data_IF_861213035591
#
_entry.id   IF_861213035591
#
_cell.length_a   1.000
_cell.length_b   1.000
_cell.length_c   1.000
_cell.angle_alpha   90.00
_cell.angle_beta   90.00
_cell.angle_gamma   90.00
#
_symmetry.space_group_name_H-M   'P 1'
#
loop_
_entity.id
_entity.type
_entity.pdbx_description
1 polymer ?
#
# COMPACT_ATOMS: atom_id res chain seq x y z
N UNK A 1 7.72 -33.06 -26.40
CA UNK A 1 6.75 -31.66 -25.78
C UNK A 1 5.71 -31.88 -25.98
N UNK A 2 4.69 -32.74 -25.24
CA UNK A 2 2.93 -32.76 -25.16
C UNK A 2 2.47 -31.47 -24.83
N UNK A 3 1.67 -31.56 -26.02
CA UNK A 3 0.68 -30.31 -25.85
C UNK A 3 0.09 -30.20 -24.45
N UNK A 4 -0.36 -28.62 -24.51
CA UNK A 4 -1.14 -28.04 -23.69
C UNK A 4 -2.67 -28.31 -23.79
N UNK A 5 -3.15 -29.41 -23.81
CA UNK A 5 -4.43 -29.85 -23.90
C UNK A 5 -5.78 -29.59 -22.98
N UNK A 6 -5.19 -29.57 -21.71
CA UNK A 6 -5.82 -29.65 -20.45
C UNK A 6 -6.29 -27.73 -20.70
N UNK A 7 -5.91 -27.06 -21.03
CA UNK A 7 -6.24 -25.38 -21.19
C UNK A 7 -7.17 -25.47 -22.16
N UNK A 8 -6.76 -25.80 -23.53
CA UNK A 8 -7.73 -25.85 -24.49
C UNK A 8 -8.95 -26.22 -24.41
N UNK A 9 -9.00 -27.45 -23.79
CA UNK A 9 -10.41 -27.94 -23.43
C UNK A 9 -10.82 -27.82 -22.41
N UNK A 10 -10.54 -26.93 -21.32
CA UNK A 10 -11.15 -26.13 -20.32
C UNK A 10 -11.47 -24.57 -21.11
N UNK A 11 -11.39 -24.26 -21.79
CA UNK A 11 -11.41 -22.80 -22.28
C UNK A 11 -12.76 -22.90 -23.59
N UNK A 12 -12.94 -24.62 -23.82
CA UNK A 12 -13.50 -24.19 -25.15
C UNK A 12 -14.78 -25.25 -24.52
N UNK A 13 -15.34 -25.99 -23.55
CA UNK A 13 -16.11 -25.31 -22.32
C UNK A 13 -17.02 -24.27 -22.13
N UNK A 14 -15.97 -23.60 -21.41
CA UNK A 14 -16.34 -21.93 -20.99
C UNK A 14 -16.83 -21.80 -22.42
N UNK A 15 -16.11 -21.45 -23.52
CA UNK A 15 -16.81 -20.76 -24.67
C UNK A 15 -18.34 -21.55 -24.97
N UNK A 16 -18.64 -22.72 -24.56
CA UNK A 16 -19.85 -23.65 -24.99
C UNK A 16 -20.81 -23.18 -23.97
N UNK A 17 -20.94 -22.96 -22.51
CA UNK A 17 -21.80 -22.67 -21.54
C UNK A 17 -22.32 -21.42 -21.75
N UNK A 18 -21.10 -20.49 -22.17
CA UNK A 18 -21.83 -18.92 -22.11
C UNK A 18 -22.26 -18.07 -22.98
N UNK A 19 -22.74 -18.67 -24.35
CA UNK A 19 -23.89 -18.02 -24.86
C UNK A 19 -23.45 -17.10 -25.64
N UNK A 20 -21.83 -16.91 -26.06
CA UNK A 20 -21.70 -15.77 -26.89
C UNK A 20 -21.31 -15.85 -28.30
N UNK A 21 -21.61 -17.01 -28.39
CA UNK A 21 -21.03 -17.93 -29.68
C UNK A 21 -21.66 -17.32 -30.73
N UNK A 22 -22.95 -17.32 -31.20
CA UNK A 22 -23.56 -16.90 -32.82
C UNK A 22 -22.92 -15.69 -33.21
N UNK A 23 -23.09 -14.11 -32.26
CA UNK A 23 -22.44 -12.87 -32.48
C UNK A 23 -21.17 -12.91 -32.67
N UNK A 24 -20.29 -13.39 -32.15
CA UNK A 24 -18.87 -13.59 -32.44
C UNK A 24 -18.44 -14.17 -33.48
N UNK A 25 -19.37 -15.20 -34.23
CA UNK A 25 -18.97 -16.11 -35.19
C UNK A 25 -19.28 -15.23 -36.24
N UNK A 26 -20.27 -14.58 -36.57
CA UNK A 26 -21.08 -13.44 -37.57
C UNK A 26 -20.39 -12.16 -37.53
N UNK A 27 -19.87 -12.07 -36.64
CA UNK A 27 -18.71 -10.93 -36.48
C UNK A 27 -16.92 -11.39 -37.26
N UNK A 28 -16.82 -12.64 -36.74
CA UNK A 28 -15.43 -12.94 -37.36
C UNK A 28 -15.43 -13.11 -38.60
N UNK A 29 -16.75 -14.27 -39.36
CA UNK A 29 -17.25 -14.31 -40.59
C UNK A 29 -16.86 -12.81 -41.53
N UNK A 30 -18.24 -11.86 -41.05
CA UNK A 30 -18.03 -10.80 -41.59
C UNK A 30 -16.60 -10.18 -41.98
N UNK A 31 -15.73 -9.78 -41.34
CA UNK A 31 -14.06 -9.23 -40.89
C UNK A 31 -13.53 -10.86 -42.27
N UNK A 32 -13.77 -11.37 -41.94
CA UNK A 32 -12.72 -12.30 -42.55
C UNK A 32 -13.20 -12.34 -44.61
N UNK A 33 -14.36 -12.10 -44.65
CA UNK A 33 -14.89 -11.97 -46.25
C UNK A 33 -14.18 -10.42 -46.19
N UNK A 34 -14.53 -9.60 -45.39
CA UNK A 34 -14.22 -8.45 -45.91
C UNK A 34 -12.32 -8.73 -46.03
N UNK A 35 -11.59 -9.20 -45.42
CA UNK A 35 -10.30 -9.13 -45.39
C UNK A 35 -9.24 -10.23 -46.60
N UNK A 36 -10.52 -11.43 -47.14
CA UNK A 36 -10.12 -12.43 -47.72
C UNK A 36 -9.20 -13.85 -46.83
N UNK A 37 -9.55 -13.39 -45.81
CA UNK A 37 -8.82 -14.26 -44.40
C UNK A 37 -9.48 -15.69 -44.85
N UNK A 38 -8.97 -16.71 -44.44
CA UNK A 38 -9.84 -17.62 -43.84
C UNK A 38 -10.18 -17.61 -42.24
N UNK A 39 -11.63 -17.85 -42.10
CA UNK A 39 -12.37 -17.98 -40.53
C UNK A 39 -11.17 -18.19 -39.94
N UNK A 40 -10.70 -18.86 -40.03
CA UNK A 40 -9.28 -19.96 -38.45
C UNK A 40 -8.30 -18.90 -38.51
N UNK A 41 -7.78 -17.85 -39.27
CA UNK A 41 -7.13 -17.06 -39.50
C UNK A 41 -7.13 -16.03 -38.42
N UNK A 42 -8.02 -15.69 -38.11
CA UNK A 42 -8.78 -14.19 -36.88
C UNK A 42 -8.93 -15.08 -35.76
N UNK A 43 -7.88 -14.65 -34.90
CA UNK A 43 -7.47 -15.08 -33.51
C UNK A 43 -8.80 -13.92 -32.86
N UNK A 44 -10.04 -14.46 -32.74
CA UNK A 44 -10.83 -13.44 -31.21
C UNK A 44 -9.98 -13.29 -30.34
N UNK A 45 -9.75 -12.11 -30.08
CA UNK A 45 -8.51 -12.16 -28.95
C UNK A 45 -9.43 -11.72 -27.55
N UNK A 46 -8.70 -12.47 -26.15
CA UNK A 46 -9.06 -12.45 -25.14
C UNK A 46 -8.98 -11.60 -24.59
N UNK A 47 -9.03 -10.28 -25.19
CA UNK A 47 -9.05 -8.87 -24.04
C UNK A 47 -10.34 -8.17 -23.74
N UNK A 48 -11.60 -8.42 -24.00
CA UNK A 48 -12.60 -7.53 -23.62
C UNK A 48 -13.02 -7.64 -22.25
N UNK A 49 -12.55 -8.96 -21.92
CA UNK A 49 -12.96 -8.73 -20.19
C UNK A 49 -11.97 -7.85 -19.68
N UNK A 50 -10.54 -8.28 -20.15
CA UNK A 50 -9.51 -7.64 -19.17
C UNK A 50 -9.65 -6.04 -19.32
N UNK A 51 -10.16 -5.88 -20.37
CA UNK A 51 -10.50 -4.13 -21.14
C UNK A 51 -11.35 -3.38 -20.33
N UNK A 52 -12.63 -4.35 -20.03
CA UNK A 52 -13.40 -3.96 -18.64
C UNK A 52 -13.39 -4.09 -17.44
N UNK A 53 -12.16 -4.88 -16.99
CA UNK A 53 -12.21 -4.85 -15.45
C UNK A 53 -10.79 -3.88 -15.29
N UNK A 54 -10.26 -3.32 -16.38
CA UNK A 54 -9.41 -2.54 -15.65
C UNK A 54 -10.03 -0.64 -16.19
N UNK A 55 -11.64 -1.00 -16.69
CA UNK A 55 -12.07 0.36 -16.55
C UNK A 55 -13.11 0.87 -15.17
N UNK A 56 -13.42 -0.65 -14.84
CA UNK A 56 -14.21 -0.21 -13.46
C UNK A 56 -13.32 -0.08 -12.09
N UNK A 57 -12.05 0.34 -12.31
CA UNK A 57 -11.51 1.37 -10.60
C UNK A 57 -9.90 1.99 -11.06
N UNK A 58 -10.05 2.64 -10.08
CA UNK A 58 -8.70 3.91 -10.21
C UNK A 58 -7.65 3.44 -9.02
N UNK A 59 -6.28 3.58 -9.63
CA UNK A 59 -5.57 3.56 -8.75
C UNK A 59 -5.64 4.38 -7.20
N UNK A 60 -5.41 4.56 -6.24
CA UNK A 60 -5.62 5.60 -5.43
C UNK A 60 -4.19 6.07 -4.15
N UNK A 61 -3.63 6.49 -4.07
CA UNK A 61 -2.60 7.12 -3.22
C UNK A 61 -2.80 7.87 -2.42
N UNK A 62 -2.67 8.05 -0.99
CA UNK A 62 -2.91 8.78 -0.47
C UNK A 62 -1.62 9.61 0.51
N UNK A 63 -1.19 10.76 0.00
CA UNK A 63 0.15 11.52 0.79
C UNK A 63 -0.26 12.57 1.95
N UNK A 64 0.20 12.22 2.87
CA UNK A 64 0.24 12.80 3.81
C UNK A 64 1.48 13.04 4.79
N UNK A 65 1.39 14.35 5.16
CA UNK A 65 2.93 15.47 5.64
C UNK A 65 2.79 16.08 6.65
N UNK A 66 3.96 16.32 7.15
CA UNK A 66 3.78 17.29 8.35
C UNK A 66 5.76 17.68 8.52
N UNK A 67 5.39 18.64 9.08
CA UNK A 67 6.55 18.76 10.06
C UNK A 67 6.74 17.55 10.94
N UNK A 68 7.64 17.09 11.36
CA UNK A 68 7.85 15.84 12.51
C UNK A 68 8.24 16.80 13.88
N UNK A 69 8.20 17.65 14.05
CA UNK A 69 8.98 18.30 15.29
C UNK A 69 9.61 17.54 16.24
N UNK A 70 10.67 16.99 15.47
CA UNK A 70 12.16 15.94 15.33
C UNK A 70 13.02 16.59 15.33
N UNK A 71 14.31 16.80 16.22
CA UNK A 71 15.78 17.13 15.55
C UNK A 71 16.64 16.15 16.07
N UNK A 72 17.58 15.39 15.68
CA UNK A 72 18.35 14.75 15.78
C UNK A 72 19.09 15.53 17.10
N UNK A 73 19.40 14.49 18.20
CA UNK A 73 20.46 15.06 19.18
C UNK A 73 21.19 15.39 19.07
N UNK A 74 22.42 16.01 19.45
CA UNK A 74 23.70 16.53 19.46
C UNK A 74 24.90 16.09 20.58
N UNK A 75 26.15 15.95 20.18
CA UNK A 75 26.93 15.75 21.11
C UNK A 75 26.90 16.23 22.33
N UNK A 76 26.64 17.85 21.96
CA UNK A 76 26.44 19.61 22.91
C UNK A 76 25.42 18.69 23.69
N UNK A 77 23.90 18.09 23.36
CA UNK A 77 22.99 18.07 24.18
C UNK A 77 22.91 16.91 25.43
N UNK A 78 23.73 16.47 25.20
CA UNK A 78 24.46 15.26 26.31
C UNK A 78 25.61 15.78 27.15
N UNK A 79 26.55 16.82 26.38
CA UNK A 79 27.10 17.25 27.24
C UNK A 79 28.31 16.43 26.63
N UNK A 80 28.82 15.75 25.62
CA UNK A 80 30.19 15.53 24.98
C UNK A 80 30.54 16.45 24.22
N UNK A 81 32.03 16.32 24.21
CA UNK A 81 32.86 17.46 23.59
C UNK A 81 33.05 17.15 22.21
N UNK A 82 32.71 17.77 21.13
CA UNK A 82 32.89 17.65 19.95
C UNK A 82 33.67 17.31 19.32
N UNK A 83 34.86 18.33 19.92
CA UNK A 83 35.79 18.46 19.49
C UNK A 83 37.38 17.00 19.86
N UNK A 84 36.42 16.49 20.72
CA UNK A 84 37.52 15.44 20.92
C UNK A 84 37.15 14.19 20.05
N UNK A 85 38.21 13.84 19.21
CA UNK A 85 38.57 12.88 18.19
C UNK A 85 37.77 11.40 19.03
N UNK A 86 38.09 11.27 19.52
CA UNK A 86 37.96 9.69 20.69
C UNK A 86 36.08 9.33 21.04
N UNK A 87 35.92 10.59 20.98
CA UNK A 87 34.56 10.51 21.14
C UNK A 87 33.53 10.56 20.07
N UNK A 88 33.90 11.42 18.92
CA UNK A 88 33.27 11.14 17.65
C UNK A 88 33.49 9.76 17.41
N UNK A 89 34.92 9.43 17.08
CA UNK A 89 34.88 8.21 16.59
C UNK A 89 34.03 7.04 17.37
N UNK A 90 34.15 7.14 18.63
CA UNK A 90 33.45 6.09 19.57
C UNK A 90 31.61 6.29 18.88
N UNK A 91 31.18 7.55 19.16
CA UNK A 91 30.16 7.60 18.67
C UNK A 91 29.50 6.98 17.28
N UNK A 92 30.31 7.41 16.43
CA UNK A 92 30.13 7.11 15.08
C UNK A 92 29.88 5.29 15.10
N UNK A 93 31.03 4.58 15.63
CA UNK A 93 31.02 2.87 15.43
C UNK A 93 30.15 2.57 16.51
N UNK A 94 29.54 2.90 17.80
CA UNK A 94 29.16 2.09 18.78
C UNK A 94 27.83 2.59 18.94
N UNK A 95 27.15 4.06 19.02
CA UNK A 95 26.36 4.75 19.35
C UNK A 95 25.23 5.96 18.50
N UNK A 96 24.09 5.15 18.06
CA UNK A 96 23.59 6.70 17.28
C UNK A 96 22.71 6.92 18.24
N UNK A 97 23.24 8.47 17.94
CA UNK A 97 22.29 9.12 18.90
C UNK A 97 21.03 9.55 18.67
N UNK A 98 20.13 9.49 19.62
CA UNK A 98 18.50 9.55 19.31
C UNK A 98 18.09 10.81 18.86
N UNK A 99 16.28 10.93 19.52
CA UNK A 99 15.67 12.39 18.96
C UNK A 99 15.52 13.41 19.92
N UNK A 100 15.50 14.58 19.39
CA UNK A 100 15.09 15.52 20.69
C UNK A 100 13.32 16.31 20.29
N UNK A 101 12.20 16.18 20.95
CA UNK A 101 10.83 16.20 20.47
C UNK A 101 10.58 18.17 21.09
N UNK A 102 10.27 18.99 20.28
CA UNK A 102 10.14 20.02 20.21
C UNK A 102 8.58 20.53 20.70
N UNK A 103 7.82 19.14 20.30
CA UNK A 103 6.31 19.18 21.38
C UNK A 103 6.36 17.86 21.74
N UNK A 104 5.17 18.14 23.05
CA UNK A 104 5.22 16.98 23.40
C UNK A 104 4.80 15.57 22.60
N UNK A 105 5.36 14.65 22.94
CA UNK A 105 5.45 13.24 21.88
C UNK A 105 4.29 12.47 21.97
N UNK A 106 2.60 13.11 23.12
CA UNK A 106 1.81 12.57 22.60
C UNK A 106 0.74 12.89 21.26
N UNK A 107 1.13 14.53 21.02
CA UNK A 107 0.82 15.35 19.72
C UNK A 107 1.26 14.49 18.64
N UNK A 108 2.93 14.09 18.67
CA UNK A 108 3.12 13.43 17.65
C UNK A 108 2.22 11.42 17.28
N UNK A 109 2.27 11.08 18.80
CA UNK A 109 1.37 9.63 18.45
C UNK A 109 0.53 9.84 18.10
N UNK A 110 -0.34 10.81 18.34
CA UNK A 110 -1.82 10.84 17.84
C UNK A 110 -1.84 11.24 16.22
N UNK A 111 -0.98 12.11 15.61
CA UNK A 111 -0.87 12.37 14.21
C UNK A 111 -0.29 11.30 13.56
N UNK A 112 0.40 10.50 13.72
CA UNK A 112 1.36 9.45 13.23
C UNK A 112 0.07 8.24 13.35
N UNK A 113 -0.72 8.47 14.05
CA UNK A 113 -2.09 7.32 14.35
C UNK A 113 -3.20 7.67 13.23
N UNK A 114 -3.53 8.99 13.27
CA UNK A 114 -3.96 9.56 12.29
C UNK A 114 -3.55 9.08 10.54
N UNK A 115 -2.40 9.83 10.18
CA UNK A 115 -1.87 8.98 9.08
C UNK A 115 -1.60 7.37 8.91
N UNK A 116 -1.60 7.23 9.70
CA UNK A 116 -1.47 5.45 9.54
C UNK A 116 -3.10 4.76 9.33
N UNK A 117 -4.25 5.41 10.00
CA UNK A 117 -5.25 4.94 9.61
C UNK A 117 -5.48 5.62 8.21
N UNK A 118 -5.13 7.04 7.72
CA UNK A 118 -5.30 7.57 6.17
C UNK A 118 -4.92 6.55 5.11
N UNK A 119 -3.97 5.85 5.32
CA UNK A 119 -2.96 4.83 4.67
C UNK A 119 -3.69 3.86 4.50
N UNK A 120 -4.44 3.33 5.74
CA UNK A 120 -4.87 1.42 5.66
C UNK A 120 -6.20 2.08 5.00
N UNK A 121 -6.83 3.20 5.52
CA UNK A 121 -8.01 3.13 4.47
C UNK A 121 -8.05 2.50 2.99
N UNK A 122 -7.04 3.14 2.10
CA UNK A 122 -6.73 2.62 0.47
C UNK A 122 -6.18 1.23 0.77
N UNK A 123 -5.52 0.86 1.87
CA UNK A 123 -5.14 -0.84 1.87
C UNK A 123 -6.41 -1.64 2.09
N UNK A 124 -7.53 -1.17 2.85
CA UNK A 124 -8.91 -1.70 3.08
C UNK A 124 -9.68 -1.83 2.23
N UNK A 125 -9.60 -0.72 1.06
CA UNK A 125 -11.10 -0.28 -0.09
C UNK A 125 -9.95 -1.12 -1.51
N UNK A 126 -8.75 -1.54 -1.12
CA UNK A 126 -8.37 -1.38 -2.65
C UNK A 126 -6.93 -2.84 -2.51
N UNK A 127 -6.37 -2.96 -3.48
CA UNK A 127 -5.26 -4.07 -3.41
C UNK A 127 -3.76 -3.03 -3.84
N UNK A 128 -2.81 -3.74 -3.26
CA UNK A 128 -1.08 -3.23 -3.43
C UNK A 128 -1.19 -3.98 -4.79
N UNK A 129 -0.56 -2.46 -5.37
CA UNK A 129 -0.04 -3.10 -6.69
C UNK A 129 1.29 -2.52 -6.75
N UNK A 130 2.03 -3.23 -8.57
CA UNK A 130 2.93 -2.14 -8.46
C UNK A 130 2.95 -0.57 -8.53
N UNK A 131 2.18 -0.56 -8.89
CA UNK A 131 1.54 1.20 -9.56
C UNK A 131 0.82 1.84 -8.24
N UNK A 132 0.88 1.36 -7.30
CA UNK A 132 0.01 1.88 -6.05
C UNK A 132 -1.30 0.95 -5.32
N UNK A 133 -2.23 1.31 -4.81
CA UNK A 133 -3.62 0.85 -4.52
C UNK A 133 -4.70 1.05 -5.48
N UNK A 134 -4.91 -0.24 -6.39
CA UNK A 134 -6.38 -0.39 -7.34
C UNK A 134 -7.62 -0.53 -6.39
N UNK A 135 -8.19 0.54 -6.59
CA UNK A 135 -9.79 0.42 -5.91
C UNK A 135 -10.59 0.53 -6.88
N UNK A 136 -11.77 -0.26 -6.72
CA UNK A 136 -12.49 -0.91 -7.69
C UNK A 136 -13.72 0.28 -7.53
N UNK A 137 -14.33 0.47 -8.64
CA UNK A 137 -15.17 2.10 -8.65
C UNK A 137 -16.35 1.99 -7.18
N UNK A 138 -16.80 0.71 -6.94
CA UNK A 138 -18.00 0.84 -6.28
C UNK A 138 -17.65 0.51 -4.97
N UNK A 139 -16.07 0.95 -4.62
CA UNK A 139 -15.59 1.26 -3.25
C UNK A 139 -15.37 2.71 -2.95
N UNK A 140 -15.04 3.36 -4.22
CA UNK A 140 -14.09 4.52 -4.70
C UNK A 140 -15.52 5.72 -3.06
N UNK A 141 -16.54 5.81 -3.00
CA UNK A 141 -17.43 6.62 -2.70
C UNK A 141 -17.06 6.40 -1.18
N UNK A 142 -17.11 4.99 -0.59
CA UNK A 142 -17.31 4.59 0.75
C UNK A 142 -15.56 5.09 1.22
N UNK A 143 -14.38 4.95 0.34
CA UNK A 143 -13.10 4.94 0.74
C UNK A 143 -12.75 6.85 0.61
N UNK A 144 -13.38 7.21 -0.23
CA UNK A 144 -13.33 8.73 0.31
C UNK A 144 -13.88 9.57 1.29
N UNK A 145 -15.03 8.75 1.70
CA UNK A 145 -16.35 9.42 2.68
C UNK A 145 -14.76 9.14 3.86
N UNK A 146 -14.66 7.81 4.05
CA UNK A 146 -14.04 7.48 5.26
C UNK A 146 -12.40 8.48 5.23
N UNK A 147 -11.50 8.45 4.04
CA UNK A 147 -10.76 9.18 4.21
C UNK A 147 -11.06 10.93 4.44
N UNK A 148 -12.24 11.59 4.44
CA UNK A 148 -12.64 12.81 4.10
C UNK A 148 -12.69 13.44 6.23
N UNK A 149 -13.27 12.07 6.66
CA UNK A 149 -13.61 12.37 8.16
C UNK A 149 -11.80 12.22 8.37
N UNK A 150 -10.94 11.65 8.23
CA UNK A 150 -9.75 11.46 9.13
C UNK A 150 -9.05 13.02 8.44
N UNK A 151 -9.00 13.25 7.62
CA UNK A 151 -8.61 14.44 6.71
C UNK A 151 -9.14 15.59 7.76
N UNK A 152 -10.41 15.27 7.93
CA UNK A 152 -10.90 16.59 8.81
C UNK A 152 -10.78 16.82 10.19
N UNK A 153 -10.40 15.11 10.60
CA UNK A 153 -9.64 14.56 12.44
C UNK A 153 -8.03 15.12 12.29
N UNK A 154 -7.70 15.01 11.12
CA UNK A 154 -6.20 15.44 10.88
C UNK A 154 -5.82 16.77 10.79
N UNK A 155 -6.72 18.05 9.97
CA UNK A 155 -6.54 19.54 9.86
C UNK A 155 -6.95 19.84 11.58
N UNK A 156 -7.92 19.22 12.15
CA UNK A 156 -8.69 19.67 13.63
C UNK A 156 -7.46 19.49 14.76
N UNK A 157 -6.22 18.66 14.64
CA UNK A 157 -5.13 18.42 15.24
C UNK A 157 -4.41 19.75 15.27
N UNK A 158 -4.50 19.83 13.60
CA UNK A 158 -3.39 21.07 13.18
C UNK A 158 -3.67 22.40 13.73
N UNK A 159 -5.02 22.69 13.37
CA UNK A 159 -5.41 24.14 14.22
C UNK A 159 -5.30 24.20 15.90
N UNK A 160 -5.50 22.96 16.31
CA UNK A 160 -5.45 22.78 17.74
C UNK A 160 -3.78 23.04 18.48
N UNK A 161 -3.20 22.24 17.36
CA UNK A 161 -1.76 22.41 18.03
C UNK A 161 -1.33 24.39 17.33
N UNK A 162 -2.11 24.94 16.14
CA UNK A 162 -1.54 26.27 16.18
C UNK A 162 -2.20 27.03 17.14
N UNK A 163 -3.58 26.70 17.48
CA UNK A 163 -4.32 27.45 18.87
C UNK A 163 -3.57 27.59 19.77
N UNK A 164 -2.74 26.33 20.41
CA UNK A 164 -2.13 25.83 21.64
C UNK A 164 -0.38 26.20 21.58
N UNK A 165 -0.14 27.06 20.06
CA UNK A 165 1.38 27.17 20.24
C UNK A 165 2.15 28.04 20.97
N UNK A 166 1.71 28.90 21.23
CA UNK A 166 2.48 29.83 22.78
C UNK A 166 2.24 29.08 23.70
N UNK A 167 1.49 28.27 24.13
CA UNK A 167 1.71 27.63 25.42
C UNK A 167 2.47 26.06 24.73
N UNK A 168 2.52 25.54 23.68
CA UNK A 168 3.03 24.25 24.03
C UNK A 168 4.56 25.14 23.48
N UNK A 169 5.41 26.24 22.92
CA UNK A 169 6.63 26.97 22.71
C UNK A 169 7.03 27.15 24.40
N UNK A 170 6.03 27.55 25.40
CA UNK A 170 6.85 27.94 26.62
C UNK A 170 7.12 26.03 27.86
N UNK A 171 5.84 25.38 27.33
CA UNK A 171 6.44 24.21 28.11
C UNK A 171 7.48 23.63 27.97
N UNK A 172 7.89 23.32 26.03
CA UNK A 172 9.01 23.02 25.68
C UNK A 172 9.77 23.75 26.48
N UNK A 173 10.20 25.07 26.30
CA UNK A 173 10.59 25.74 27.18
C UNK A 173 11.30 25.16 28.37
N UNK A 174 10.06 24.96 29.03
CA UNK A 174 10.22 24.85 31.04
C UNK A 174 10.40 23.48 30.77
N UNK A 175 10.38 22.57 30.00
CA UNK A 175 10.84 21.18 30.34
C UNK A 175 12.39 21.25 30.24
N UNK A 176 12.60 22.20 28.81
CA UNK A 176 14.20 21.85 28.52
C UNK A 176 14.69 22.77 29.54
N UNK A 177 14.53 23.90 30.04
CA UNK A 177 15.28 24.54 31.18
C UNK A 177 15.34 23.06 32.48
N UNK A 178 14.32 22.55 32.86
CA UNK A 178 14.98 21.36 34.04
C UNK A 178 15.59 20.38 33.27
N UNK A 179 15.67 20.14 31.73
CA UNK A 179 16.51 18.80 31.27
C UNK A 179 17.44 19.58 31.21
N UNK A 180 18.31 20.94 30.91
CA UNK A 180 19.38 21.21 30.71
C UNK A 180 19.82 21.11 32.52
N UNK A 181 19.40 21.42 33.31
CA UNK A 181 19.49 21.80 34.81
C UNK A 181 20.73 20.33 35.05
N UNK A 182 19.29 19.03 34.96
CA UNK A 182 19.84 17.66 35.10
C UNK A 182 21.08 17.15 34.67
N UNK A 183 21.11 17.56 32.98
CA UNK A 183 22.11 16.95 32.10
C UNK A 183 23.66 17.57 33.26
N UNK A 184 23.44 18.88 33.28
CA UNK A 184 24.36 19.77 33.69
C UNK A 184 25.27 18.96 35.45
N UNK A 185 24.07 18.34 35.88
CA UNK A 185 24.41 17.77 37.45
C UNK A 185 25.38 16.61 37.04
N UNK A 186 24.49 15.80 35.79
CA UNK A 186 25.28 14.44 35.28
C UNK A 186 26.39 14.61 34.94
N UNK A 187 26.61 15.67 34.28
CA UNK A 187 28.01 15.99 33.51
C UNK A 187 29.00 16.41 34.64
N UNK A 188 28.65 17.23 35.54
CA UNK A 188 30.10 17.45 36.59
C UNK A 188 29.76 16.17 37.68
N UNK A 189 29.05 15.45 37.73
CA UNK A 189 29.01 14.08 38.36
C UNK A 189 28.68 14.45 40.34
N UNK A 190 27.95 15.46 39.96
CA UNK A 190 27.30 15.94 41.77
C UNK A 190 26.28 16.54 41.41
N UNK A 191 25.18 15.81 41.79
CA UNK A 191 23.87 15.93 42.20
C UNK A 191 23.27 17.59 42.93
N UNK A 192 24.07 17.84 43.46
CA UNK A 192 24.11 19.24 43.54
C UNK A 192 24.42 20.54 43.34
N UNK A 193 25.18 20.19 41.88
CA UNK A 193 25.93 21.41 41.52
C UNK A 193 24.43 22.23 40.86
N UNK A 194 24.80 23.55 41.22
CA UNK A 194 24.10 24.66 40.28
C UNK A 194 24.01 24.68 38.80
N UNK A 195 23.73 24.57 38.50
CA UNK A 195 23.79 24.96 36.82
C UNK A 195 24.29 26.58 36.67
N UNK A 196 24.60 27.09 36.38
CA UNK A 196 25.11 28.55 36.01
C UNK A 196 23.88 28.83 34.70
N UNK A 197 23.13 30.54 34.56
CA UNK A 197 22.26 30.27 34.26
C UNK A 197 22.40 30.35 32.97
N UNK A 198 23.80 30.99 32.07
CA UNK A 198 24.14 31.54 30.94
C UNK A 198 24.22 29.81 29.93
N UNK A 199 24.65 28.76 30.69
CA UNK A 199 24.55 27.24 30.42
C UNK A 199 23.09 26.73 29.85
N UNK A 200 22.12 27.14 31.39
CA UNK A 200 20.63 27.01 31.03
C UNK A 200 20.18 27.47 29.95
N UNK A 201 20.58 29.00 29.44
CA UNK A 201 19.85 29.91 28.52
C UNK A 201 20.38 29.76 27.32
N UNK A 202 22.10 29.25 26.82
CA UNK A 202 22.70 28.61 25.54
C UNK A 202 22.02 27.43 25.11
N UNK A 203 21.76 26.59 25.81
CA UNK A 203 21.09 25.25 25.81
C UNK A 203 19.64 25.23 25.35
N UNK A 204 18.96 26.31 26.27
CA UNK A 204 17.62 26.68 25.78
C UNK A 204 17.82 27.23 24.29
N UNK A 205 18.11 28.43 24.06
CA UNK A 205 18.28 28.77 22.99
C UNK A 205 18.53 27.93 21.50
N UNK A 206 19.25 27.46 21.79
CA UNK A 206 19.69 26.25 20.86
C UNK A 206 18.71 25.37 20.28
N UNK A 207 18.13 25.17 21.28
CA UNK A 207 16.51 24.10 20.96
C UNK A 207 15.82 24.75 20.21
N UNK A 208 15.24 25.94 21.01
CA UNK A 208 14.29 26.87 20.76
C UNK A 208 14.39 27.88 19.33
N UNK A 209 15.65 28.08 18.98
CA UNK A 209 16.02 28.45 17.67
C UNK A 209 15.35 27.41 16.16
N UNK A 210 15.24 26.49 16.82
CA UNK A 210 14.89 25.39 15.65
C UNK A 210 13.08 25.27 15.84
N UNK A 211 12.75 25.64 17.08
CA UNK A 211 11.29 25.82 17.30
C UNK A 211 10.62 26.60 15.92
N UNK A 212 9.66 25.91 14.78
CA UNK A 212 9.06 26.67 13.67
C UNK A 212 8.48 27.40 14.13
N UNK A 213 7.74 28.45 13.11
CA UNK A 213 7.04 29.36 13.01
C UNK A 213 5.40 28.64 12.83
N UNK A 214 3.92 29.54 13.58
CA UNK A 214 2.84 29.28 13.19
C UNK A 214 2.90 28.97 11.82
N UNK A 215 3.28 29.85 10.81
CA UNK A 215 3.01 29.93 9.98
C UNK A 215 3.98 28.04 8.77
N UNK A 216 5.08 28.05 9.00
CA UNK A 216 5.89 26.63 8.67
C UNK A 216 5.22 25.69 9.15
N UNK A 217 4.33 25.71 10.92
CA UNK A 217 3.75 24.73 10.65
C UNK A 217 2.55 24.17 10.31
N UNK A 218 1.41 25.71 9.62
CA UNK A 218 0.53 25.72 8.83
C UNK A 218 0.62 24.96 7.56
N UNK A 219 1.90 25.75 6.81
CA UNK A 219 2.18 25.09 5.71
C UNK A 219 2.70 23.73 5.05
N UNK A 220 2.87 23.27 6.52
CA UNK A 220 3.73 21.95 6.45
C UNK A 220 3.16 20.58 6.42
N UNK A 221 1.56 21.28 6.75
CA UNK A 221 0.43 20.16 6.77
C UNK A 221 -0.43 19.76 5.51
N UNK A 222 -0.30 19.09 4.80
CA UNK A 222 -1.31 17.90 3.78
C UNK A 222 -1.54 16.92 3.64
N UNK A 223 -2.85 16.67 3.22
CA UNK A 223 -3.66 15.63 3.20
C UNK A 223 -4.38 15.16 2.04
N UNK A 224 -3.82 14.85 0.92
CA UNK A 224 -3.84 14.78 -0.74
C UNK A 224 -4.27 13.41 -0.67
N UNK A 225 -5.37 13.22 -1.75
CA UNK A 225 -5.80 11.67 -2.50
C UNK A 225 -5.64 12.27 -3.96
N UNK A 226 -4.74 11.67 -4.43
CA UNK A 226 -4.10 11.64 -5.62
C UNK A 226 -4.94 9.58 -6.20
N UNK A 227 -5.98 10.29 -7.37
CA UNK A 227 -6.50 9.18 -7.81
C UNK A 227 -6.27 9.30 -9.24
N UNK A 228 -5.98 8.03 -9.93
CA UNK A 228 -5.08 7.74 -11.27
C UNK A 228 -5.78 6.60 -11.65
N UNK A 229 -6.47 7.22 -13.37
CA UNK A 229 -6.76 5.91 -14.03
C UNK A 229 -5.97 4.70 -14.49
N UNK A 230 -6.08 3.77 -14.66
CA UNK A 230 -5.29 2.85 -15.70
C UNK A 230 -5.76 3.11 -17.53
N UNK A 231 -4.82 3.86 -17.97
CA UNK A 231 -5.35 3.80 -19.44
C UNK A 231 -5.34 2.86 -20.25
N UNK A 232 -6.40 2.51 -20.94
CA UNK A 232 -6.84 1.39 -21.78
C UNK A 232 -6.15 1.91 -23.06
N UNK A 233 -5.39 0.80 -23.73
CA UNK A 233 -4.41 0.19 -25.13
C UNK A 233 -5.17 1.67 -26.43
N UNK A 234 -6.44 1.68 -25.99
CA UNK A 234 -7.25 2.30 -27.17
C UNK A 234 -6.82 4.44 -26.95
N UNK A 235 -6.83 4.42 -25.29
CA UNK A 235 -6.84 5.89 -25.10
C UNK A 235 -5.49 6.21 -25.15
N UNK A 236 -4.46 5.07 -24.77
CA UNK A 236 -2.76 5.64 -24.67
C UNK A 236 -2.52 6.08 -26.14
N UNK A 237 -3.21 4.89 -27.05
CA UNK A 237 -2.58 4.75 -28.41
C UNK A 237 -3.12 6.24 -28.83
N UNK A 238 -4.23 6.89 -28.37
CA UNK A 238 -4.37 8.32 -29.17
C UNK A 238 -3.68 9.54 -28.64
N UNK A 239 -2.97 9.07 -27.11
CA UNK A 239 -2.28 10.76 -26.18
C UNK A 239 -0.70 10.17 -26.34
N UNK A 240 0.05 9.05 -26.49
CA UNK A 240 1.31 8.58 -27.01
C UNK A 240 1.44 9.13 -28.72
N UNK A 241 0.44 8.57 -29.57
CA UNK A 241 0.80 9.09 -30.71
C UNK A 241 0.99 10.44 -30.90
N UNK A 242 -0.16 10.99 -30.15
CA UNK A 242 -0.05 12.61 -30.37
C UNK A 242 1.42 13.17 -29.67
N UNK A 243 1.31 12.70 -28.33
CA UNK A 243 2.73 13.37 -28.12
C UNK A 243 3.86 13.19 -28.92
N UNK A 244 3.99 11.74 -29.58
CA UNK A 244 5.35 11.94 -30.18
C UNK A 244 5.17 12.61 -31.66
N UNK A 245 3.82 12.40 -32.41
CA UNK A 245 3.41 13.27 -33.21
C UNK A 245 3.91 14.98 -33.28
N UNK A 246 3.88 15.37 -31.65
CA UNK A 246 4.44 16.72 -31.55
C UNK A 246 5.92 16.59 -31.39
N UNK A 247 6.47 15.65 -30.79
CA UNK A 247 8.25 15.92 -30.75
C UNK A 247 8.57 15.83 -32.23
N UNK A 248 8.16 15.06 -32.99
CA UNK A 248 8.52 14.67 -34.35
C UNK A 248 8.33 15.81 -34.90
N UNK A 249 7.06 16.39 -35.36
CA UNK A 249 6.94 17.96 -35.93
C UNK A 249 7.88 18.95 -35.20
N UNK A 250 8.23 18.87 -33.92
CA UNK A 250 9.41 19.53 -33.45
C UNK A 250 10.77 19.22 -34.23
N UNK A 251 10.95 18.06 -34.35
CA UNK A 251 12.50 17.96 -34.82
C UNK A 251 12.50 17.80 -36.85
N UNK A 252 11.29 18.21 -36.64
CA UNK A 252 10.83 18.13 -38.49
C UNK A 252 10.89 19.33 -38.58
N UNK A 253 10.02 20.44 -37.95
CA UNK A 253 10.15 21.87 -38.33
C UNK A 253 11.64 22.42 -37.65
N UNK A 254 12.58 21.97 -36.85
CA UNK A 254 13.77 21.73 -36.74
C UNK A 254 14.63 21.60 -38.43
N UNK A 255 14.61 20.22 -38.31
CA UNK A 255 14.92 19.95 -40.22
C UNK A 255 14.27 20.53 -41.38
N UNK A 256 13.09 21.13 -41.35
CA UNK A 256 12.47 21.72 -42.63
C UNK A 256 13.13 22.91 -42.86
N UNK A 257 13.76 23.28 -41.91
CA UNK A 257 14.85 24.36 -42.16
C UNK A 257 16.00 24.08 -43.44
N UNK A 258 16.24 23.35 -43.87
CA UNK A 258 17.43 22.84 -44.66
C UNK A 258 17.49 21.45 -45.27
N UNK A 259 15.56 21.06 -46.27
CA UNK A 259 15.96 19.99 -47.50
C UNK A 259 14.33 20.86 -48.47
N UNK A 260 14.35 21.51 -49.26
CA UNK A 260 13.37 21.67 -50.10
C UNK A 260 13.26 20.66 -51.02
N UNK A 261 11.80 20.22 -51.48
CA UNK A 261 11.34 19.74 -52.80
C UNK A 261 11.41 18.15 -53.32
N UNK A 262 12.30 17.15 -52.95
CA UNK A 262 12.28 15.99 -53.40
C UNK A 262 11.94 15.12 -52.75
N UNK A 263 12.29 15.11 -51.44
CA UNK A 263 12.16 14.23 -50.17
C UNK A 263 10.54 13.97 -49.46
N UNK A 264 9.95 14.83 -50.05
CA UNK A 264 8.20 14.50 -49.50
C UNK A 264 7.70 13.37 -49.36
N UNK A 265 7.27 12.70 -50.43
CA UNK A 265 6.92 11.85 -50.45
C UNK A 265 7.50 10.69 -49.77
N UNK A 266 8.49 9.97 -50.34
CA UNK A 266 9.68 9.46 -49.10
C UNK A 266 9.48 9.48 -48.00
N UNK A 267 9.68 10.71 -47.35
CA UNK A 267 9.61 11.32 -46.20
C UNK A 267 8.23 10.77 -45.40
N UNK A 268 7.32 11.21 -46.33
CA UNK A 268 5.47 10.88 -45.82
C UNK A 268 5.75 9.49 -45.83
N UNK A 269 6.00 8.67 -46.54
CA UNK A 269 5.61 7.00 -46.30
C UNK A 269 6.54 6.55 -44.98
N UNK A 270 7.91 7.03 -45.23
CA UNK A 270 8.92 6.84 -43.83
C UNK A 270 8.18 7.03 -42.56
N UNK A 271 7.41 8.24 -42.50
CA UNK A 271 6.95 8.83 -41.64
C UNK A 271 5.95 8.11 -41.08
N UNK A 272 5.24 7.49 -42.09
CA UNK A 272 3.89 6.54 -41.82
C UNK A 272 4.28 5.07 -41.96
N UNK A 273 5.60 4.60 -42.30
CA UNK A 273 6.11 3.14 -41.86
C UNK A 273 6.57 3.45 -40.09
N UNK A 274 7.82 4.36 -39.79
CA UNK A 274 7.82 4.06 -38.20
C UNK A 274 6.52 5.04 -37.57
N UNK A 275 5.27 5.43 -37.93
CA UNK A 275 4.58 5.54 -37.22
C UNK A 275 4.10 4.32 -37.09
N UNK A 276 3.90 3.42 -37.82
CA UNK A 276 2.84 2.29 -37.62
C UNK A 276 3.84 0.80 -36.82
N UNK A 277 5.38 1.34 -36.68
CA UNK A 277 6.14 0.04 -36.13
C UNK A 277 6.35 0.62 -35.02
N UNK A 278 6.02 2.16 -34.24
CA UNK A 278 6.24 2.52 -33.02
C UNK A 278 5.10 2.41 -32.17
N UNK A 279 3.95 2.36 -33.26
CA UNK A 279 2.42 1.94 -32.68
C UNK A 279 2.74 0.74 -32.29
N UNK A 280 2.98 -0.60 -33.08
CA UNK A 280 3.02 -2.02 -32.80
C UNK A 280 3.95 -2.02 -31.50
N UNK A 281 5.19 -1.64 -31.30
CA UNK A 281 5.80 -1.30 -30.10
C UNK A 281 5.21 -1.03 -28.49
N UNK A 282 4.48 0.21 -28.59
CA UNK A 282 3.98 0.67 -27.68
C UNK A 282 2.54 -0.18 -27.33
N UNK A 283 1.55 -0.33 -28.19
CA UNK A 283 0.89 -1.74 -28.05
C UNK A 283 1.11 -2.76 -27.29
N UNK A 284 2.17 -3.70 -28.10
CA UNK A 284 2.68 -5.26 -27.14
C UNK A 284 3.27 -4.21 -26.10
N UNK A 285 4.15 -2.92 -26.04
CA UNK A 285 4.85 -3.23 -24.19
C UNK A 285 3.72 -2.96 -23.20
N UNK A 286 2.61 -2.19 -24.13
CA UNK A 286 1.55 -1.82 -22.72
C UNK A 286 0.72 -2.47 -22.55
N UNK A 287 0.66 -3.64 -23.82
CA UNK A 287 0.06 -5.15 -23.49
C UNK A 287 0.36 -6.29 -22.77
N UNK A 288 1.74 -6.14 -22.40
CA UNK A 288 2.44 -6.50 -21.51
C UNK A 288 2.74 -6.16 -20.00
N UNK A 289 2.47 -4.98 -20.00
CA UNK A 289 2.41 -4.36 -18.50
C UNK A 289 0.99 -4.35 -18.20
N UNK A 290 -0.68 -3.95 -18.92
CA UNK A 290 -1.49 -4.81 -18.35
C UNK A 290 -1.97 -5.74 -18.20
N UNK A 291 -1.23 -7.01 -18.62
CA UNK A 291 -1.26 -8.77 -18.72
C UNK A 291 -0.71 -8.70 -17.23
N UNK A 292 0.40 -8.33 -16.88
CA UNK A 292 1.33 -8.24 -15.77
C UNK A 292 0.43 -7.66 -14.54
N UNK A 293 -0.27 -6.73 -14.42
CA UNK A 293 -1.26 -6.16 -13.52
C UNK A 293 -1.93 -7.13 -13.22
N UNK A 294 -2.70 -7.18 -14.47
CA UNK A 294 -3.64 -8.04 -13.88
C UNK A 294 -3.51 -9.95 -13.51
N UNK A 295 -2.32 -10.22 -13.77
CA UNK A 295 -1.88 -11.36 -12.96
C UNK A 295 -1.51 -11.12 -11.59
N UNK A 296 -0.91 -9.49 -11.28
CA UNK A 296 -0.91 -9.63 -10.07
C UNK A 296 -2.11 -9.05 -9.01
N UNK A 297 -2.94 -8.79 -9.76
CA UNK A 297 -4.24 -8.61 -8.94
C UNK A 297 -4.85 -9.81 -8.71
N UNK A 298 -5.22 -10.94 -9.94
CA UNK A 298 -5.74 -11.65 -9.48
C UNK A 298 -4.98 -13.08 -8.82
N UNK A 299 -3.38 -13.07 -8.49
CA UNK A 299 -2.11 -13.63 -8.00
C UNK A 299 -2.62 -12.79 -6.50
N UNK A 300 -3.01 -11.42 -5.56
CA UNK A 300 -2.64 -11.14 -5.02
C UNK A 300 -4.64 -11.59 -4.12
N UNK A 301 -5.81 -11.59 -5.60
CA UNK A 301 -6.70 -12.31 -4.69
C UNK A 301 -6.69 -14.13 -4.31
N UNK A 302 -6.02 -14.89 -5.20
CA UNK A 302 -5.84 -16.15 -4.93
C UNK A 302 -4.84 -16.35 -3.41
N UNK A 303 -3.67 -15.30 -3.35
CA UNK A 303 -2.63 -15.53 -2.60
C UNK A 303 -3.36 -15.23 -1.31
N UNK A 304 -4.24 -14.08 -1.25
CA UNK A 304 -5.70 -14.01 0.39
C UNK A 304 -6.45 -14.83 0.71
N UNK A 305 -7.06 -15.74 -0.69
CA UNK A 305 -7.85 -17.20 -0.35
C UNK A 305 -6.56 -18.04 0.07
N UNK A 306 -5.66 -18.29 -0.25
CA UNK A 306 -4.90 -19.63 -0.15
C UNK A 306 -4.32 -19.51 1.08
N UNK A 307 -3.88 -18.02 1.46
CA UNK A 307 -2.97 -17.60 3.52
C UNK A 307 -4.31 -17.92 3.96
N UNK A 308 -5.56 -17.73 3.83
CA UNK A 308 -6.35 -17.86 4.88
C UNK A 308 -7.23 -19.07 5.06
N UNK A 309 -7.00 -20.11 3.78
CA UNK A 309 -8.07 -21.62 4.18
C UNK A 309 -7.05 -21.75 4.62
N UNK A 310 -5.16 -21.95 4.46
CA UNK A 310 -4.34 -22.56 4.81
C UNK A 310 -3.92 -22.21 5.98
N UNK A 311 -4.15 -21.46 6.81
CA UNK A 311 -4.20 -21.08 7.96
C UNK A 311 -5.23 -21.60 8.99
N UNK A 312 -6.55 -21.47 8.15
CA UNK A 312 -7.90 -22.23 9.10
C UNK A 312 -7.32 -23.68 9.08
N UNK A 313 -6.95 -24.48 8.11
CA UNK A 313 -6.75 -25.91 7.87
C UNK A 313 -5.88 -26.17 8.73
N UNK A 314 -4.38 -25.22 9.06
CA UNK A 314 -3.37 -25.65 10.49
C UNK A 314 -3.95 -25.58 11.70
N UNK A 315 -4.90 -24.56 11.59
CA UNK A 315 -5.65 -24.12 13.13
C UNK A 315 -6.65 -26.17 13.31
N UNK A 316 -6.99 -26.13 12.43
CA UNK A 316 -8.27 -27.34 12.44
C UNK A 316 -7.23 -28.60 12.99
N UNK A 317 -6.21 -28.79 12.09
CA UNK A 317 -5.14 -30.08 12.52
C UNK A 317 -4.57 -29.88 13.95
N UNK A 318 -4.35 -28.73 14.30
CA UNK A 318 -4.15 -28.65 15.45
C UNK A 318 -4.84 -28.57 16.99
N UNK A 319 -6.11 -28.23 16.57
CA UNK A 319 -7.30 -28.28 17.71
C UNK A 319 -8.53 -29.39 17.05
N UNK A 320 -8.49 -30.11 16.00
CA UNK A 320 -9.59 -30.98 15.83
C UNK A 320 -10.72 -30.22 14.90
N UNK A 321 -11.04 -28.77 15.69
CA UNK A 321 -12.06 -28.07 15.19
C UNK A 321 -11.81 -26.73 14.75
N UNK A 322 -12.60 -26.13 13.61
CA UNK A 322 -12.46 -24.53 13.21
C UNK A 322 -12.73 -23.50 14.31
N UNK A 323 -11.76 -23.03 14.78
CA UNK A 323 -11.91 -21.94 15.92
C UNK A 323 -12.84 -20.75 15.72
N UNK A 324 -13.13 -19.92 16.48
CA UNK A 324 -14.15 -18.94 16.54
C UNK A 324 -13.40 -17.66 15.58
N UNK A 325 -12.19 -17.85 16.11
CA UNK A 325 -11.40 -16.73 15.47
C UNK A 325 -11.02 -16.71 13.97
N UNK A 326 -10.91 -18.38 13.41
CA UNK A 326 -10.72 -18.85 11.91
C UNK A 326 -12.35 -18.41 11.19
N UNK A 327 -12.85 -19.06 11.88
CA UNK A 327 -14.19 -18.54 10.95
C UNK A 327 -14.67 -16.94 11.37
N UNK A 328 -14.40 -15.97 11.57
CA UNK A 328 -14.09 -14.56 12.00
C UNK A 328 -12.97 -14.17 10.40
N UNK A 329 -11.99 -14.72 10.71
CA UNK A 329 -11.02 -14.46 9.51
C UNK A 329 -11.65 -14.87 7.93
N UNK A 330 -12.30 -16.04 8.02
CA UNK A 330 -12.98 -16.67 6.64
C UNK A 330 -14.14 -15.64 6.50
N UNK A 331 -14.65 -15.39 7.23
CA UNK A 331 -15.68 -13.90 7.00
C UNK A 331 -15.22 -12.72 6.71
N UNK A 332 -14.05 -12.61 7.44
CA UNK A 332 -13.31 -11.20 7.15
C UNK A 332 -12.71 -11.68 5.42
N UNK A 333 -12.50 -12.75 5.03
CA UNK A 333 -11.73 -12.59 3.70
C UNK A 333 -12.78 -12.93 2.35
N UNK A 334 -14.23 -13.61 3.09
CA UNK A 334 -15.36 -13.48 2.51
C UNK A 334 -15.74 -11.71 2.05
N UNK A 335 -16.12 -10.88 2.74
CA UNK A 335 -16.46 -9.90 2.32
C UNK A 335 -15.21 -9.03 1.89
N UNK A 336 -13.88 -9.27 2.08
CA UNK A 336 -13.01 -8.76 1.58
C UNK A 336 -12.88 -9.35 -0.30
N UNK A 337 -13.25 -10.14 -0.14
CA UNK A 337 -12.94 -10.69 -1.61
C UNK A 337 -14.49 -10.16 -2.20
N UNK A 338 -15.39 -10.33 -2.03
CA UNK A 338 -16.56 -9.80 -2.57
C UNK A 338 -16.52 -8.42 -2.65
N UNK A 339 -16.31 -7.44 -1.81
CA UNK A 339 -16.05 -5.94 -2.17
C UNK A 339 -14.95 -5.99 -3.14
N UNK A 340 -14.24 -6.54 -3.31
CA UNK A 340 -13.08 -6.56 -4.24
C UNK A 340 -12.73 -7.73 -5.57
N UNK A 341 -14.20 -8.38 -5.52
CA UNK A 341 -14.42 -9.58 -6.80
C UNK A 341 -14.91 -8.11 -7.98
N UNK A 342 -14.48 -7.99 -8.91
CA UNK A 342 -14.72 -7.30 -10.30
C UNK A 342 -14.29 -8.32 -11.15
N UNK A 343 -14.14 -9.29 -10.93
CA UNK A 343 -13.46 -10.17 -12.01
C UNK A 343 -14.52 -11.17 -12.78
N UNK A 344 -15.75 -11.67 -12.26
CA UNK A 344 -17.04 -11.94 -12.10
C UNK A 344 -16.45 -13.38 -12.13
N UNK A 345 -15.52 -13.69 -12.02
CA UNK A 345 -14.66 -14.85 -11.71
C UNK A 345 -15.12 -15.96 -10.82
N UNK A 346 -16.01 -16.99 -12.15
CA UNK A 346 -17.14 -18.38 -11.34
C UNK A 346 -16.38 -18.74 -10.00
N UNK A 347 -15.15 -19.25 -10.65
CA UNK A 347 -13.97 -20.22 -9.24
C UNK A 347 -14.06 -19.79 -8.26
N UNK A 348 -14.18 -18.52 -8.01
CA UNK A 348 -13.55 -17.61 -7.03
C UNK A 348 -15.01 -17.39 -6.27
N UNK A 349 -16.03 -17.19 -6.63
CA UNK A 349 -17.20 -17.01 -6.58
C UNK A 349 -17.87 -18.33 -5.50
N UNK A 350 -17.79 -19.52 -6.79
CA UNK A 350 -17.68 -20.57 -5.92
C UNK A 350 -17.07 -20.76 -4.84
N UNK A 351 -15.60 -20.68 -4.46
CA UNK A 351 -14.98 -20.80 -3.12
C UNK A 351 -15.58 -19.97 -2.14
N UNK A 352 -16.09 -18.30 -2.62
CA UNK A 352 -16.67 -17.70 -1.74
C UNK A 352 -18.00 -18.71 -0.98
N UNK A 353 -18.66 -18.98 -2.18
CA UNK A 353 -19.98 -19.68 -1.31
C UNK A 353 -20.01 -21.15 -0.76
N UNK A 354 -18.71 -21.58 -0.86
CA UNK A 354 -18.32 -22.92 -0.03
C UNK A 354 -18.00 -22.30 0.92
N UNK A 355 -17.34 -21.19 1.33
CA UNK A 355 -16.64 -20.78 2.31
C UNK A 355 -17.80 -20.18 3.35
N UNK A 356 -18.98 -19.60 2.84
CA UNK A 356 -19.83 -19.30 3.34
C UNK A 356 -20.74 -20.34 4.08
N UNK A 357 -21.11 -21.11 3.48
CA UNK A 357 -22.11 -22.20 4.15
C UNK A 357 -20.80 -23.06 4.91
N UNK A 358 -19.88 -23.26 5.29
CA UNK A 358 -18.67 -23.84 6.61
C UNK A 358 -18.94 -22.31 7.28
N UNK A 359 -18.96 -21.37 7.05
CA UNK A 359 -18.72 -20.06 8.28
C UNK A 359 -20.34 -19.85 8.93
N UNK A 360 -21.27 -19.94 8.36
CA UNK A 360 -23.00 -19.83 8.28
C UNK A 360 -23.39 -21.02 9.33
N UNK A 361 -22.93 -22.63 9.08
CA UNK A 361 -23.03 -23.73 9.26
C UNK A 361 -23.08 -23.62 11.14
N UNK A 362 -23.78 -24.15 12.22
CA UNK A 362 -23.65 -24.24 13.34
C UNK A 362 -22.60 -24.64 13.60
N UNK A 363 -22.05 -24.65 14.84
CA UNK A 363 -20.36 -25.34 15.20
C UNK A 363 -20.92 -27.08 15.58
N UNK A 364 -22.01 -27.29 15.77
CA UNK A 364 -22.78 -28.86 16.64
C UNK A 364 -23.02 -29.83 15.06
N UNK A 365 -23.35 -28.62 14.14
CA UNK A 365 -24.04 -29.71 12.87
C UNK A 365 -22.67 -29.58 11.75
N UNK A 366 -21.83 -29.04 11.96
CA UNK A 366 -20.17 -29.17 11.05
C UNK A 366 -19.55 -30.31 11.32
N UNK A 367 -19.66 -31.16 10.18
CA UNK A 367 -18.97 -32.37 9.77
C UNK A 367 -17.61 -31.82 9.36
N UNK A 368 -16.49 -32.05 10.03
CA UNK A 368 -15.37 -31.54 10.30
C UNK A 368 -14.37 -32.04 9.32
N UNK A 369 -14.89 -33.34 8.43
CA UNK A 369 -13.86 -34.17 7.70
C UNK A 369 -14.60 -33.35 6.23
N UNK A 370 -15.74 -32.93 6.28
CA UNK A 370 -16.30 -31.89 5.00
C UNK A 370 -15.50 -30.75 4.80
N UNK A 371 -15.63 -29.83 6.27
CA UNK A 371 -14.93 -28.64 6.25
C UNK A 371 -13.47 -28.93 5.80
N UNK A 372 -12.70 -30.46 6.21
CA UNK A 372 -11.26 -30.43 5.54
C UNK A 372 -11.37 -30.57 4.22
N UNK A 373 -12.07 -31.05 3.79
CA UNK A 373 -12.10 -31.42 2.60
C UNK A 373 -12.18 -30.55 1.69
N UNK A 374 -13.30 -29.48 1.97
CA UNK A 374 -13.61 -28.12 1.28
C UNK A 374 -12.35 -27.49 1.38
N UNK A 375 -11.64 -26.70 2.47
CA UNK A 375 -10.51 -26.21 2.84
C UNK A 375 -9.12 -26.61 1.82
N UNK A 376 -9.42 -28.16 1.78
CA UNK A 376 -8.04 -28.57 0.57
C UNK A 376 -7.96 -28.33 -0.71
N UNK A 377 -9.57 -28.71 -1.21
CA UNK A 377 -9.39 -28.07 -2.36
C UNK A 377 -9.46 -27.10 -2.88
N UNK A 378 -10.39 -25.79 -2.30
CA UNK A 378 -9.96 -24.64 -2.43
C UNK A 378 -8.04 -24.35 -2.28
N UNK A 379 -7.44 -24.72 -1.36
CA UNK A 379 -6.09 -24.45 -0.62
C UNK A 379 -5.42 -25.04 -1.85
N UNK A 380 -5.62 -26.00 -2.49
CA UNK A 380 -4.78 -27.09 -3.86
C UNK A 380 -5.17 -25.89 -5.01
N UNK A 381 -6.33 -25.99 -5.50
CA UNK A 381 -6.63 -24.98 -6.73
C UNK A 381 -6.21 -23.94 -6.71
N UNK A 382 -6.32 -22.81 -5.45
CA UNK A 382 -6.09 -21.81 -5.41
C UNK A 382 -3.86 -21.39 -5.45
N UNK A 383 -3.61 -22.78 -4.81
CA UNK A 383 -1.66 -23.10 -5.21
C UNK A 383 -1.72 -23.20 -6.19
N UNK A 384 -2.50 -24.00 -7.27
CA UNK A 384 -2.11 -24.57 -9.23
C UNK A 384 -2.87 -23.43 -9.54
N UNK A 385 -3.64 -22.04 -9.36
CA UNK A 385 -3.23 -20.98 -9.46
C UNK A 385 -2.02 -20.03 -9.49
N UNK A 386 -1.76 -19.96 -8.28
CA UNK A 386 -0.61 -18.86 -8.18
C UNK A 386 0.55 -19.66 -9.03
N UNK A 387 0.64 -20.70 -8.65
CA UNK A 387 1.76 -21.29 -9.71
C UNK A 387 1.55 -21.26 -11.12
N UNK A 388 0.59 -21.28 -12.15
CA UNK A 388 0.18 -20.63 -13.69
C UNK A 388 0.27 -19.37 -13.24
N UNK A 389 0.22 -18.79 -12.48
CA UNK A 389 0.63 -16.96 -12.37
C UNK A 389 1.96 -16.81 -12.40
N UNK A 390 2.76 -17.77 -12.54
CA UNK A 390 4.13 -17.65 -11.74
C UNK A 390 4.32 -16.71 -10.19
N UNK A 391 3.24 -16.79 -9.50
CA UNK A 391 3.43 -16.47 -7.98
C UNK A 391 3.92 -17.48 -7.05
N UNK A 392 4.95 -17.12 -6.06
CA UNK A 392 4.70 -17.84 -5.42
C UNK A 392 4.15 -17.96 -3.89
N UNK A 393 3.00 -19.14 -3.50
CA UNK A 393 1.96 -18.62 -2.44
C UNK A 393 2.87 -18.26 -1.25
N UNK A 394 2.72 -17.65 -0.33
CA UNK A 394 3.22 -17.55 0.85
C UNK A 394 2.82 -18.47 2.10
N UNK A 395 3.66 -19.30 2.59
CA UNK A 395 3.02 -20.46 3.51
C UNK A 395 2.84 -19.44 4.33
N UNK A 396 1.36 -19.80 5.41
CA UNK A 396 1.22 -18.67 6.23
C UNK A 396 1.59 -18.99 7.33
N UNK A 397 2.44 -18.21 7.76
CA UNK A 397 3.86 -17.99 8.63
C UNK A 397 2.69 -18.09 9.87
N UNK A 398 2.85 -19.76 10.90
CA UNK A 398 2.06 -20.46 11.61
C UNK A 398 2.82 -18.90 12.92
N UNK A 399 1.88 -18.15 13.28
CA UNK A 399 1.79 -17.39 14.30
C UNK A 399 1.15 -18.41 15.55
N UNK A 400 2.64 -19.19 15.86
CA UNK A 400 2.40 -19.81 17.37
C UNK A 400 2.28 -18.66 18.18
N UNK A 401 0.99 -18.81 18.96
CA UNK A 401 0.87 -18.11 20.35
C UNK A 401 1.43 -17.98 21.31
N UNK A 402 2.55 -17.32 20.62
CA UNK A 402 3.85 -16.97 22.12
C UNK A 402 4.80 -15.86 21.14
N UNK A 403 4.94 -14.91 21.47
CA UNK A 403 5.22 -14.06 20.42
C UNK A 403 6.60 -13.69 20.51
N UNK A 404 6.76 -13.87 18.91
CA UNK A 404 8.30 -13.27 18.56
C UNK A 404 8.15 -12.19 17.50
N UNK A 405 8.88 -11.26 17.66
CA UNK A 405 9.52 -10.48 16.79
C UNK A 405 9.94 -11.01 15.21
N UNK A 406 10.22 -9.65 14.57
CA UNK A 406 10.56 -9.73 13.64
C UNK A 406 11.88 -10.18 13.26
N UNK A 407 12.15 -11.05 12.82
CA UNK A 407 13.65 -11.34 12.45
C UNK A 407 13.36 -10.96 10.90
N UNK A 408 14.16 -10.13 10.43
CA UNK A 408 14.54 -9.98 9.41
C UNK A 408 16.37 -9.90 9.56
N UNK A 409 16.68 -10.30 8.53
CA UNK A 409 18.33 -10.84 8.33
C UNK A 409 18.68 -10.43 8.92
N UNK A 410 19.63 -10.40 9.98
CA UNK A 410 20.50 -9.63 10.76
C UNK A 410 22.16 -10.36 9.54
N UNK A 411 22.25 -8.94 8.84
CA UNK A 411 23.79 -8.34 8.61
C UNK A 411 24.37 -9.30 10.50
N UNK A 412 26.00 -9.53 9.46
CA UNK A 412 26.55 -10.01 10.70
C UNK A 412 26.62 -9.20 11.61
N UNK A 413 26.61 -9.26 13.09
CA UNK A 413 27.33 -8.51 13.92
C UNK A 413 25.74 -7.73 14.69
N UNK A 414 24.83 -8.52 15.64
CA UNK A 414 24.02 -8.17 16.76
C UNK A 414 23.93 -8.69 17.82
N UNK A 415 24.51 -9.05 18.98
CA UNK A 415 24.02 -9.64 20.31
C UNK A 415 22.47 -9.18 20.48
N UNK A 416 22.47 -10.21 21.50
CA UNK A 416 20.71 -10.48 21.98
C UNK A 416 20.58 -9.42 23.08
N UNK A 417 19.77 -8.64 22.36
CA UNK A 417 18.77 -7.52 23.27
C UNK A 417 17.72 -8.30 24.37
N UNK A 418 18.25 -8.43 25.97
CA UNK A 418 17.48 -8.48 26.59
C UNK A 418 16.12 -7.82 27.15
N UNK A 419 14.73 -8.64 26.95
CA UNK A 419 14.09 -7.30 27.37
C UNK A 419 13.68 -7.14 28.70
N UNK A 420 13.95 -5.79 29.38
CA UNK A 420 13.79 -5.78 30.82
C UNK A 420 12.20 -5.33 30.71
N UNK A 421 11.48 -5.75 31.35
CA UNK A 421 10.04 -5.83 32.07
C UNK A 421 10.48 -4.63 33.00
N UNK A 422 9.90 -3.21 32.57
CA UNK A 422 9.78 -1.71 33.24
C UNK A 422 8.58 -2.07 34.56
N UNK A 423 8.54 -1.90 35.50
CA UNK A 423 7.20 -1.63 36.63
C UNK A 423 6.69 -0.22 36.10
N UNK A 424 5.34 0.09 36.59
CA UNK A 424 4.77 1.21 36.24
C UNK A 424 5.05 1.87 37.07
N UNK A 425 5.33 3.33 36.30
CA UNK A 425 5.77 4.62 37.86
C UNK A 425 4.20 4.96 37.76
N UNK A 426 4.19 5.69 39.17
CA UNK A 426 2.98 6.01 39.70
C UNK A 426 2.90 7.81 39.02
N UNK A 427 1.48 8.28 39.13
CA UNK A 427 1.12 9.47 38.58
C UNK A 427 1.92 10.69 38.44
N UNK A 428 1.39 10.91 37.07
CA UNK A 428 1.72 12.28 36.17
C UNK A 428 0.68 12.28 35.68
N UNK A 429 0.23 13.75 35.72
CA UNK A 429 -0.87 14.42 35.76
C UNK A 429 -1.94 14.04 34.47
N UNK A 430 -3.36 14.34 34.89
CA UNK A 430 -4.17 14.48 33.26
C UNK A 430 -4.69 15.31 33.07
N UNK A 431 -3.65 15.05 31.49
CA UNK A 431 -4.31 16.22 30.57
C UNK A 431 -5.28 15.58 30.07
N UNK A 432 -6.55 16.82 30.08
CA UNK A 432 -7.82 16.51 29.64
C UNK A 432 -7.79 16.98 28.11
N UNK A 433 -7.39 15.73 27.27
CA UNK A 433 -7.19 15.59 26.08
C UNK A 433 -9.04 15.30 25.75
N UNK A 434 -9.65 16.02 24.36
CA UNK A 434 -10.48 15.57 24.20
C UNK A 434 -11.01 14.04 23.98
N UNK A 435 -12.13 13.80 24.45
CA UNK A 435 -12.53 12.44 24.57
C UNK A 435 -12.83 11.80 23.38
N UNK A 436 -12.09 10.57 22.90
CA UNK A 436 -12.82 10.08 21.72
C UNK A 436 -13.95 9.73 21.57
N UNK A 437 -14.32 9.89 20.29
CA UNK A 437 -15.97 9.19 20.27
C UNK A 437 -16.41 8.07 20.86
N UNK A 438 -17.17 7.73 22.50
CA UNK A 438 -17.15 6.45 22.93
C UNK A 438 -18.41 5.62 21.73
N UNK A 439 -17.60 4.74 21.13
CA UNK A 439 -18.32 3.46 20.69
C UNK A 439 -19.69 3.20 21.34
N UNK A 440 -20.82 3.59 21.01
CA UNK A 440 -22.07 3.60 21.67
C UNK A 440 -22.52 1.48 21.20
N UNK A 441 -22.18 1.07 22.31
CA UNK A 441 -22.27 -0.51 22.42
C UNK A 441 -23.69 -0.23 21.97
N UNK A 442 -24.50 -0.58 20.92
CA UNK A 442 -25.91 -1.02 20.50
C UNK A 442 -26.23 -2.22 21.23
N UNK A 443 -27.03 -2.06 22.33
CA UNK A 443 -27.93 -3.01 23.15
C UNK A 443 -29.63 -2.79 22.24
N UNK A 444 -29.34 -4.50 21.84
CA UNK A 444 -30.90 -4.57 20.82
C UNK A 444 -30.41 -5.48 19.55
#
# INVERSE_FOLDING_TARGET
>A
MPKNKNLDEYIDRLISEFGASEDIREQRAGIAERLGLEQNEIAVRKDVLVTKMAQEGLLAEVHVGRMRFIRQLNEDDLGLNPDNPDHKEFLSRYISLGNKYLIDNAYLITLNTLERRGRRVVEKYGFQTRWGYFVPEKNISEMKTELEKIKAEYLTMRDMILAKYDALKEETRAAYKNAARESYRLINLDRYAVAPEEYVEHFVKNIMSMFPTKEEIKDSFYFILSLSFVPLTSTLLEIGAREKLIREKEKAALGAINAEKQTSLMAENYKQEAIKETYREVVETHRRDVDRFLGEVVGRIYSLVYESCSAAKQSMERNGSLSAGDILRLKSLIERVETLNFTNDEEVDNYLNQLKNITETNADRRNVDDVKTVLNDITAEANQTLLMLGCKPRQARSRTAGGDVLVEDPGPDAGPRRRRRMKPAEEVGQLELPAAPTRARRAG
#
